data_IF_933910629574
#
_entry.id   IF_933910629574
#
_cell.length_a   1.000
_cell.length_b   1.000
_cell.length_c   1.000
_cell.angle_alpha   90.00
_cell.angle_beta   90.00
_cell.angle_gamma   90.00
#
_symmetry.space_group_name_H-M   'P 1'
#
loop_
_entity.id
_entity.type
_entity.pdbx_description
1 polymer ?
#
# COMPACT_ATOMS: atom_id res chain seq x y z
N UNK A 1 7.88 -15.68 9.14
CA UNK A 1 6.83 -15.07 10.80
C UNK A 1 6.12 -14.55 9.77
N UNK A 2 4.80 -15.75 10.18
CA UNK A 2 3.55 -15.09 9.69
C UNK A 2 2.64 -14.70 10.70
N UNK A 3 2.01 -13.03 10.16
CA UNK A 3 1.43 -12.50 11.15
C UNK A 3 -0.17 -13.08 12.26
N UNK A 4 0.16 -14.40 12.23
CA UNK A 4 -1.05 -14.97 12.75
C UNK A 4 -1.28 -15.01 14.60
N UNK A 5 -0.31 -13.67 14.93
CA UNK A 5 -0.69 -13.67 16.43
C UNK A 5 -1.06 -12.27 16.42
N UNK A 6 -1.42 -10.89 15.60
CA UNK A 6 -1.76 -9.53 16.12
C UNK A 6 -3.07 -9.95 16.68
N UNK A 7 -3.14 -10.00 18.18
CA UNK A 7 -4.39 -10.31 18.72
C UNK A 7 -5.26 -9.28 18.33
N UNK A 8 -6.33 -9.95 17.80
CA UNK A 8 -7.75 -9.54 17.97
C UNK A 8 -8.48 -9.01 19.02
N UNK A 9 -7.94 -8.99 20.15
CA UNK A 9 -8.09 -8.10 21.71
C UNK A 9 -8.29 -6.83 21.18
N UNK A 10 -7.69 -6.11 20.62
CA UNK A 10 -7.53 -4.42 20.18
C UNK A 10 -8.08 -4.26 18.96
N UNK A 11 -9.45 -4.91 18.64
CA UNK A 11 -10.25 -4.65 17.09
C UNK A 11 -11.50 -4.16 17.47
N UNK A 12 -12.20 -3.97 16.90
CA UNK A 12 -13.71 -3.20 17.08
C UNK A 12 -13.69 -3.16 15.13
N UNK A 13 -14.92 -4.20 15.12
CA UNK A 13 -15.57 -4.42 13.85
C UNK A 13 -16.79 -3.44 13.98
N UNK A 14 -16.70 -2.25 12.99
CA UNK A 14 -17.64 -1.73 12.27
C UNK A 14 -18.52 -1.47 11.02
N UNK A 15 -19.76 -1.35 10.53
CA UNK A 15 -20.42 -0.93 9.85
C UNK A 15 -21.12 -0.02 9.10
N UNK A 16 -21.27 0.09 7.64
CA UNK A 16 -22.39 1.85 7.97
C UNK A 16 -22.65 0.76 6.56
N UNK A 17 -23.81 1.37 5.99
CA UNK A 17 -24.44 1.77 4.47
C UNK A 17 -23.49 2.63 3.63
N UNK A 18 -24.04 2.41 2.51
CA UNK A 18 -23.29 3.18 1.15
C UNK A 18 -24.45 3.42 0.30
N UNK A 19 -23.98 4.44 -0.49
CA UNK A 19 -24.75 4.60 -2.19
C UNK A 19 -24.06 5.40 -3.04
N UNK A 20 -24.03 5.25 -4.04
CA UNK A 20 -23.66 6.32 -5.33
C UNK A 20 -24.86 7.65 -4.91
N UNK A 21 -23.94 8.73 -5.17
CA UNK A 21 -24.11 10.14 -4.64
C UNK A 21 -25.95 10.20 -5.66
N UNK A 22 -25.64 9.63 -7.21
CA UNK A 22 -27.02 9.83 -8.09
C UNK A 22 -27.75 8.43 -7.79
N UNK A 23 -27.50 7.45 -7.09
CA UNK A 23 -28.73 6.40 -6.75
C UNK A 23 -29.91 6.78 -6.60
N UNK A 24 -30.53 7.79 -5.92
CA UNK A 24 -32.28 8.65 -6.23
C UNK A 24 -32.44 9.29 -7.45
N UNK A 25 -31.47 9.58 -7.96
CA UNK A 25 -31.37 10.50 -9.30
C UNK A 25 -31.86 9.46 -10.64
N UNK A 26 -33.50 9.65 -10.84
CA UNK A 26 -33.86 9.09 -12.22
C UNK A 26 -33.72 9.18 -13.20
N UNK A 27 -32.99 10.79 -13.77
CA UNK A 27 -32.67 11.23 -14.71
C UNK A 27 -31.13 11.17 -14.85
N UNK A 28 -30.35 10.02 -14.04
CA UNK A 28 -28.69 9.79 -14.19
C UNK A 28 -28.60 8.33 -14.97
N UNK A 29 -27.71 8.35 -16.04
CA UNK A 29 -28.14 6.94 -16.83
C UNK A 29 -26.61 6.34 -15.89
N UNK A 30 -26.11 7.23 -15.24
CA UNK A 30 -24.57 6.44 -15.00
C UNK A 30 -25.08 5.30 -13.79
N UNK A 31 -23.92 4.87 -13.34
CA UNK A 31 -23.80 3.37 -12.64
C UNK A 31 -24.31 3.92 -11.38
N UNK A 32 -24.88 3.47 -10.48
CA UNK A 32 -26.00 3.62 -9.34
C UNK A 32 -25.62 2.22 -8.72
N UNK A 33 -25.25 2.43 -7.22
CA UNK A 33 -25.12 1.00 -6.33
C UNK A 33 -25.43 1.54 -5.03
N UNK A 34 -25.95 0.67 -3.91
CA UNK A 34 -25.84 0.92 -2.80
C UNK A 34 -25.38 -0.78 -1.89
N UNK A 35 -24.98 -0.28 -0.58
CA UNK A 35 -24.66 -1.76 0.07
C UNK A 35 -24.37 -1.67 1.41
N UNK A 36 -23.47 -2.37 1.81
CA UNK A 36 -22.57 -1.96 3.49
C UNK A 36 -21.50 -2.30 3.45
N UNK A 37 -20.60 -1.20 3.93
CA UNK A 37 -19.15 -1.39 4.24
C UNK A 37 -18.94 -1.88 5.75
N UNK A 38 -18.19 -3.26 6.03
CA UNK A 38 -17.56 -3.49 7.32
C UNK A 38 -16.24 -2.69 7.39
N UNK A 39 -15.96 -2.57 8.41
CA UNK A 39 -14.62 -2.33 8.35
C UNK A 39 -13.83 -2.39 10.05
N UNK A 40 -12.57 -3.29 9.95
CA UNK A 40 -11.79 -3.71 10.79
C UNK A 40 -10.83 -2.42 11.53
N UNK A 41 -11.38 -2.11 12.51
CA UNK A 41 -10.27 -0.64 13.30
C UNK A 41 -9.67 -1.03 14.38
N UNK A 42 -8.41 -0.72 14.37
CA UNK A 42 -7.80 -1.36 15.61
C UNK A 42 -8.04 -0.05 16.92
N UNK A 43 -8.09 -0.60 18.25
CA UNK A 43 -8.59 0.49 18.77
C UNK A 43 -7.81 0.78 19.45
N UNK A 44 -6.22 1.07 18.98
CA UNK A 44 -5.22 1.58 20.04
C UNK A 44 -4.92 3.01 19.06
N UNK A 45 -5.27 2.58 17.73
CA UNK A 45 -4.65 3.95 16.61
C UNK A 45 -6.21 4.20 15.97
N UNK A 46 -7.15 3.72 15.95
CA UNK A 46 -7.80 4.07 15.06
C UNK A 46 -8.15 4.15 13.90
N UNK A 47 -6.78 3.43 13.10
CA UNK A 47 -6.59 3.22 11.63
C UNK A 47 -7.46 1.73 11.51
N UNK A 48 -8.20 2.26 9.91
CA UNK A 48 -8.53 1.11 9.49
C UNK A 48 -7.51 -0.03 9.08
N UNK A 49 -7.78 -1.00 9.50
CA UNK A 49 -7.11 -2.28 9.14
C UNK A 49 -7.36 -3.30 7.74
N UNK A 50 -8.62 -3.03 7.81
CA UNK A 50 -9.43 -4.47 6.80
C UNK A 50 -10.83 -3.56 6.60
N UNK A 51 -11.11 -3.35 5.45
CA UNK A 51 -12.76 -3.82 4.90
C UNK A 51 -13.35 -4.60 3.95
N UNK A 52 -15.14 -4.73 4.06
CA UNK A 52 -15.60 -5.41 3.25
C UNK A 52 -16.43 -4.76 2.76
N UNK A 53 -16.80 -4.70 1.20
CA UNK A 53 -17.93 -4.13 1.11
C UNK A 53 -18.86 -5.29 0.40
N UNK A 54 -19.98 -4.87 0.55
CA UNK A 54 -21.17 -5.62 0.22
C UNK A 54 -22.18 -4.95 -0.09
N UNK A 55 -22.53 -5.37 -1.83
CA UNK A 55 -23.25 -4.74 -2.38
C UNK A 55 -25.04 -5.32 -2.46
N UNK A 56 -25.97 -4.94 -2.16
CA UNK A 56 -27.10 -4.84 -1.87
C UNK A 56 -28.03 -4.87 -3.49
N UNK A 57 -27.40 -3.80 -3.88
CA UNK A 57 -28.09 -3.63 -5.17
C UNK A 57 -26.68 -2.66 -6.19
N UNK A 58 -26.53 -3.20 -7.70
CA UNK A 58 -25.57 -2.95 -8.63
C UNK A 58 -25.96 -2.68 -9.85
N UNK A 59 -25.24 -1.24 -10.54
CA UNK A 59 -25.00 -1.50 -11.92
C UNK A 59 -23.97 -0.76 -12.28
N UNK A 60 -23.83 -1.09 -13.39
CA UNK A 60 -22.12 -1.33 -13.85
C UNK A 60 -22.40 -0.66 -15.02
N UNK A 61 -21.52 0.56 -15.25
CA UNK A 61 -21.50 1.13 -16.61
C UNK A 61 -20.40 0.47 -17.33
N UNK A 62 -20.52 -0.05 -18.31
CA UNK A 62 -19.74 -0.87 -19.51
C UNK A 62 -18.27 -0.16 -20.08
N UNK A 63 -19.54 1.19 -20.07
CA UNK A 63 -18.15 2.00 -20.94
C UNK A 63 -16.87 2.58 -20.16
N UNK A 64 -15.74 2.68 -20.80
CA UNK A 64 -14.52 3.32 -19.92
C UNK A 64 -13.86 4.66 -20.82
N UNK A 65 -13.17 5.40 -20.24
CA UNK A 65 -12.78 6.32 -20.77
C UNK A 65 -11.30 6.12 -21.88
N UNK A 66 -10.87 6.77 -22.94
CA UNK A 66 -9.64 6.13 -23.80
C UNK A 66 -8.42 6.41 -23.55
N UNK A 67 -8.18 6.96 -22.31
CA UNK A 67 -7.40 6.99 -21.69
C UNK A 67 -6.82 5.78 -20.71
N UNK A 68 -7.78 5.09 -20.79
CA UNK A 68 -7.88 3.98 -19.83
C UNK A 68 -7.22 2.81 -20.69
N UNK A 69 -8.00 3.17 -21.85
CA UNK A 69 -7.60 1.63 -23.07
C UNK A 69 -6.28 2.00 -23.62
N UNK A 70 -5.37 3.35 -24.03
CA UNK A 70 -4.53 3.75 -23.74
C UNK A 70 -3.13 3.63 -22.50
N UNK A 71 -3.52 3.74 -21.72
CA UNK A 71 -2.53 3.82 -20.64
C UNK A 71 -2.77 2.20 -19.97
N UNK A 72 -3.92 1.12 -19.87
CA UNK A 72 -3.90 0.23 -19.12
C UNK A 72 -3.62 0.00 -17.69
N UNK A 73 -4.20 1.29 -17.08
CA UNK A 73 -3.81 1.81 -15.51
C UNK A 73 -3.97 0.56 -14.95
N UNK A 74 -3.69 0.52 -13.51
CA UNK A 74 -4.09 -0.52 -12.49
C UNK A 74 -5.51 -0.81 -12.69
N UNK A 75 -6.22 0.09 -12.77
CA UNK A 75 -8.40 0.27 -12.39
C UNK A 75 -8.80 -0.41 -13.95
N UNK A 76 -7.66 -0.33 -15.29
CA UNK A 76 -8.65 -0.60 -16.16
C UNK A 76 -8.14 -2.35 -15.92
N UNK A 77 -7.09 -2.71 -15.59
CA UNK A 77 -6.71 -4.28 -14.99
C UNK A 77 -7.80 -4.63 -14.39
N UNK A 78 -7.83 -4.10 -12.97
CA UNK A 78 -8.78 -4.89 -11.97
C UNK A 78 -10.35 -4.87 -12.54
N UNK A 79 -10.48 -3.73 -13.15
CA UNK A 79 -12.08 -3.68 -13.71
C UNK A 79 -12.14 -5.05 -15.17
N UNK A 80 -10.82 -5.17 -15.98
CA UNK A 80 -11.19 -6.60 -16.81
C UNK A 80 -10.99 -7.49 -15.96
N UNK A 81 -10.33 -7.42 -14.91
CA UNK A 81 -10.43 -8.84 -13.59
C UNK A 81 -11.85 -9.04 -13.26
N UNK A 82 -12.36 -8.16 -13.35
CA UNK A 82 -13.93 -8.15 -12.53
C UNK A 82 -15.00 -8.95 -13.48
N UNK A 83 -14.87 -8.21 -14.90
CA UNK A 83 -15.69 -8.53 -15.97
C UNK A 83 -15.22 -10.11 -16.55
N UNK A 84 -14.21 -10.58 -16.46
CA UNK A 84 -13.58 -11.84 -16.72
C UNK A 84 -13.83 -12.62 -15.30
N UNK A 85 -14.30 -12.59 -14.43
CA UNK A 85 -14.70 -13.62 -13.43
C UNK A 85 -16.28 -13.68 -13.26
N UNK A 86 -16.80 -11.91 -13.67
CA UNK A 86 -18.38 -12.43 -13.85
C UNK A 86 -18.52 -13.30 -15.23
N UNK A 87 -18.11 -13.22 -16.52
CA UNK A 87 -18.04 -13.98 -17.23
C UNK A 87 -17.93 -14.94 -17.52
N UNK A 88 -16.80 -15.46 -16.60
CA UNK A 88 -16.38 -17.09 -16.34
C UNK A 88 -17.74 -18.14 -15.65
N UNK A 89 -17.85 -17.05 -14.53
CA UNK A 89 -19.13 -17.57 -13.66
C UNK A 89 -20.25 -18.00 -13.85
N UNK A 90 -21.13 -16.59 -14.66
CA UNK A 90 -22.15 -16.11 -15.25
C UNK A 90 -22.36 -16.46 -16.48
N UNK A 91 -21.61 -17.12 -17.24
CA UNK A 91 -21.17 -16.84 -19.42
C UNK A 91 -21.96 -16.05 -19.66
N UNK A 92 -21.65 -14.54 -18.98
CA UNK A 92 -22.20 -13.47 -19.77
C UNK A 92 -20.57 -12.92 -20.54
N UNK A 93 -21.16 -11.88 -21.32
CA UNK A 93 -19.79 -11.78 -22.34
C UNK A 93 -19.62 -9.80 -22.07
N UNK A 94 -19.72 -9.75 -20.52
CA UNK A 94 -19.38 -8.38 -20.30
C UNK A 94 -18.17 -7.78 -20.86
N UNK A 95 -18.15 -7.07 -21.47
CA UNK A 95 -16.70 -6.07 -21.71
C UNK A 95 -16.54 -4.61 -21.77
N UNK A 96 -15.12 -3.83 -21.54
CA UNK A 96 -15.05 -2.89 -21.34
C UNK A 96 -15.08 -2.07 -22.61
N UNK A 97 -16.25 -1.07 -22.73
CA UNK A 97 -16.13 -0.85 -24.26
C UNK A 97 -15.70 1.07 -24.24
N UNK A 98 -15.00 1.45 -24.92
CA UNK A 98 -14.46 2.62 -25.32
C UNK A 98 -15.61 3.22 -25.46
N UNK A 99 -15.88 4.65 -24.35
CA UNK A 99 -16.71 5.53 -24.42
C UNK A 99 -17.05 6.46 -25.47
N UNK A 100 -15.98 6.65 -26.09
CA UNK A 100 -15.90 7.71 -27.38
C UNK A 100 -16.60 6.43 -28.68
N UNK A 101 -16.99 5.48 -28.28
CA UNK A 101 -17.73 3.97 -29.58
C UNK A 101 -19.13 4.40 -29.11
N UNK A 102 -20.02 5.41 -28.24
CA UNK A 102 -20.81 5.36 -28.14
C UNK A 102 -21.75 6.21 -27.58
N UNK A 103 -22.22 6.96 -29.00
CA UNK A 103 -23.03 7.98 -29.06
C UNK A 103 -24.54 8.14 -29.20
N UNK A 104 -25.24 9.14 -28.27
CA UNK A 104 -26.49 8.64 -29.17
C UNK A 104 -26.52 10.48 -29.69
N UNK A 105 -26.83 10.88 -30.95
CA UNK A 105 -27.16 12.36 -31.40
C UNK A 105 -25.47 12.49 -30.92
N UNK A 106 -25.19 14.14 -30.63
CA UNK A 106 -24.24 15.11 -29.94
C UNK A 106 -23.51 14.54 -28.59
N UNK A 107 -24.35 13.66 -28.20
CA UNK A 107 -23.20 13.89 -25.75
C UNK A 107 -23.30 11.87 -26.24
N UNK A 108 -21.94 12.08 -25.44
CA UNK A 108 -21.45 10.38 -25.01
C UNK A 108 -22.60 9.75 -23.90
N UNK A 109 -23.04 8.77 -24.20
CA UNK A 109 -23.60 7.94 -22.99
C UNK A 109 -22.88 6.96 -22.59
N UNK A 110 -23.46 7.05 -21.13
CA UNK A 110 -23.32 5.65 -20.18
C UNK A 110 -24.09 4.59 -21.23
N UNK A 111 -23.56 3.02 -20.55
CA UNK A 111 -23.99 1.54 -20.90
C UNK A 111 -24.13 0.76 -19.88
N UNK A 112 -25.08 1.38 -18.89
CA UNK A 112 -25.01 0.94 -17.77
C UNK A 112 -26.06 -0.89 -17.78
N UNK A 113 -25.52 -1.67 -17.13
CA UNK A 113 -25.96 -3.05 -16.77
C UNK A 113 -26.36 -3.26 -15.52
N UNK A 114 -27.90 -3.54 -15.25
CA UNK A 114 -27.95 -3.72 -13.99
C UNK A 114 -28.05 -5.11 -13.76
N UNK A 115 -27.57 -5.13 -12.85
CA UNK A 115 -27.18 -6.77 -12.00
C UNK A 115 -28.42 -7.22 -11.01
N UNK A 116 -29.14 -8.19 -11.54
CA UNK A 116 -29.59 -9.14 -10.50
C UNK A 116 -28.85 -9.44 -9.20
N UNK A 117 -29.85 -10.47 -8.44
CA UNK A 117 -28.97 -10.36 -7.38
C UNK A 117 -28.37 -11.82 -7.10
N UNK A 118 -28.18 -12.51 -8.03
CA UNK A 118 -27.31 -13.90 -7.93
C UNK A 118 -25.70 -12.96 -8.83
N UNK A 119 -26.48 -12.02 -9.93
CA UNK A 119 -24.66 -11.58 -10.14
C UNK A 119 -23.92 -10.51 -8.99
N UNK A 120 -25.06 -9.70 -8.08
CA UNK A 120 -24.50 -9.83 -7.14
C UNK A 120 -23.91 -10.00 -6.60
N UNK A 121 -24.18 -11.31 -6.06
CA UNK A 121 -23.64 -11.92 -4.81
C UNK A 121 -22.06 -12.60 -5.79
N UNK A 122 -22.43 -12.85 -7.15
CA UNK A 122 -20.41 -13.06 -7.81
C UNK A 122 -19.63 -11.58 -7.76
N UNK A 123 -19.96 -10.56 -8.02
CA UNK A 123 -19.53 -9.29 -7.63
C UNK A 123 -18.91 -9.24 -6.49
N UNK A 124 -19.92 -9.29 -5.32
CA UNK A 124 -19.45 -9.45 -3.83
C UNK A 124 -18.34 -10.33 -3.61
N UNK A 125 -18.32 -11.79 -3.92
CA UNK A 125 -17.36 -12.82 -4.08
C UNK A 125 -16.17 -12.54 -4.82
N UNK A 126 -16.32 -11.73 -5.92
CA UNK A 126 -14.84 -11.01 -6.55
C UNK A 126 -14.22 -9.93 -5.78
N UNK A 127 -15.56 -9.23 -5.17
CA UNK A 127 -14.61 -7.93 -4.27
C UNK A 127 -13.94 -8.32 -2.89
N UNK A 128 -14.65 -9.80 -2.59
CA UNK A 128 -13.95 -10.32 -0.83
C UNK A 128 -12.89 -10.80 -1.79
N UNK A 129 -12.26 -11.62 -2.50
CA UNK A 129 -11.34 -12.27 -2.92
C UNK A 129 -10.09 -11.35 -3.70
N UNK A 130 -10.89 -10.88 -4.55
CA UNK A 130 -9.32 -10.24 -5.28
C UNK A 130 -10.05 -8.27 -5.52
N UNK A 131 -10.03 -7.76 -5.10
CA UNK A 131 -10.19 -6.31 -4.79
C UNK A 131 -9.29 -6.09 -3.83
N UNK A 132 -8.30 -4.84 -4.29
CA UNK A 132 -7.18 -4.91 -2.86
C UNK A 132 -6.63 -3.25 -3.30
N UNK A 133 -7.62 -2.16 -3.74
CA UNK A 133 -7.47 -1.04 -3.85
C UNK A 133 -8.33 -0.08 -2.40
N UNK A 134 -8.31 1.17 -2.98
CA UNK A 134 -8.90 2.16 -1.95
C UNK A 134 -10.71 2.45 -2.23
N UNK A 135 -11.30 2.35 -0.74
CA UNK A 135 -12.75 2.51 -0.75
C UNK A 135 -13.00 4.11 -1.92
N UNK A 136 -12.62 4.98 -2.41
CA UNK A 136 -12.72 5.42 -2.91
C UNK A 136 -12.98 4.97 -4.80
N UNK A 137 -11.72 3.93 -5.17
CA UNK A 137 -11.87 3.60 -6.12
C UNK A 137 -12.51 2.46 -6.99
N UNK A 138 -13.47 2.09 -5.83
CA UNK A 138 -14.65 1.27 -5.98
C UNK A 138 -15.11 1.68 -7.14
N UNK A 139 -15.63 2.94 -7.41
CA UNK A 139 -16.66 4.15 -7.82
C UNK A 139 -15.63 3.62 -9.49
N UNK A 140 -14.48 4.03 -9.71
CA UNK A 140 -13.56 4.18 -10.36
C UNK A 140 -13.54 2.72 -11.52
N UNK A 141 -13.71 1.47 -10.46
CA UNK A 141 -13.91 0.07 -11.24
C UNK A 141 -15.47 -0.29 -11.38
N UNK A 142 -16.47 0.34 -11.41
CA UNK A 142 -18.20 -0.26 -11.47
C UNK A 142 -18.07 1.57 -12.77
N UNK A 143 -17.73 2.80 -12.54
CA UNK A 143 -17.95 3.57 -13.87
C UNK A 143 -17.08 3.85 -15.13
N UNK A 144 -15.75 3.04 -14.98
CA UNK A 144 -14.84 3.05 -16.04
C UNK A 144 -14.07 4.54 -16.23
N UNK A 145 -14.15 5.35 -15.28
CA UNK A 145 -13.62 6.53 -15.23
C UNK A 145 -12.36 6.94 -14.09
N UNK A 146 -11.88 7.72 -13.76
CA UNK A 146 -11.67 8.31 -12.73
C UNK A 146 -12.31 8.68 -11.73
N UNK A 147 -12.11 8.43 -10.57
CA UNK A 147 -13.16 8.80 -9.60
C UNK A 147 -13.48 9.94 -9.02
N UNK A 148 -14.40 11.09 -9.23
CA UNK A 148 -14.02 12.50 -8.65
C UNK A 148 -14.30 12.27 -7.20
N UNK A 149 -14.05 13.28 -6.60
CA UNK A 149 -13.48 13.43 -5.07
C UNK A 149 -11.86 13.38 -4.40
N UNK A 150 -11.58 14.78 -3.48
CA UNK A 150 -10.84 14.35 -3.09
C UNK A 150 -11.09 14.66 -1.39
N UNK A 151 -9.97 14.96 -1.10
CA UNK A 151 -9.75 16.23 0.31
C UNK A 151 -9.56 17.26 -0.24
N UNK A 152 -9.21 17.69 -1.01
CA UNK A 152 -9.63 19.38 -1.51
C UNK A 152 -11.04 19.90 -2.00
N UNK A 153 -11.71 18.61 -2.90
CA UNK A 153 -13.33 18.64 -2.97
C UNK A 153 -14.15 17.64 -2.82
N UNK A 154 -14.33 17.30 -1.66
CA UNK A 154 -15.41 16.39 -1.00
C UNK A 154 -17.01 16.61 -1.88
N UNK A 155 -17.27 17.38 -2.05
CA UNK A 155 -18.57 17.95 -2.72
C UNK A 155 -18.65 16.62 -4.31
N UNK A 156 -17.18 16.28 -4.92
CA UNK A 156 -17.35 16.06 -6.13
C UNK A 156 -17.49 14.33 -5.10
N UNK A 157 -17.55 13.92 -4.89
CA UNK A 157 -17.32 12.36 -3.75
C UNK A 157 -18.36 11.51 -4.81
N UNK A 158 -18.55 10.35 -4.99
CA UNK A 158 -19.35 9.78 -5.72
C UNK A 158 -20.22 8.70 -5.36
N UNK A 159 -19.19 8.31 -4.05
CA UNK A 159 -19.22 6.95 -3.22
C UNK A 159 -19.78 7.95 -1.76
N UNK A 160 -20.93 7.71 -1.27
CA UNK A 160 -21.56 8.20 0.37
C UNK A 160 -22.05 7.69 1.12
N UNK A 161 -22.03 7.59 2.67
CA UNK A 161 -22.49 7.38 3.69
C UNK A 161 -24.05 7.67 3.07
N UNK A 162 -24.55 6.04 3.46
CA UNK A 162 -26.31 6.05 3.33
C UNK A 162 -26.87 6.44 4.73
N UNK A 163 -26.77 6.96 5.52
CA UNK A 163 -27.10 7.10 6.80
C UNK A 163 -28.36 7.64 7.11
N UNK A 164 -29.16 6.88 8.07
CA UNK A 164 -30.27 7.44 8.54
C UNK A 164 -30.40 8.92 9.14
N UNK A 165 -31.16 9.45 8.20
CA UNK A 165 -31.50 11.21 8.33
C UNK A 165 -31.82 10.98 9.54
N UNK A 166 -32.36 10.38 11.07
CA UNK A 166 -32.64 10.54 12.15
C UNK A 166 -31.02 11.15 12.95
N UNK A 167 -30.39 11.23 12.23
CA UNK A 167 -28.79 11.67 13.08
C UNK A 167 -28.14 12.75 11.99
N UNK A 168 -28.29 13.44 12.67
CA UNK A 168 -27.93 15.03 12.21
C UNK A 168 -26.34 15.13 11.97
N UNK A 169 -25.37 13.94 13.05
CA UNK A 169 -24.31 14.07 12.58
C UNK A 169 -24.25 13.30 11.33
N UNK A 170 -24.49 12.07 10.41
CA UNK A 170 -24.19 11.53 9.88
C UNK A 170 -24.26 11.98 8.50
N UNK A 171 -25.30 12.99 8.22
CA UNK A 171 -25.31 13.58 7.03
C UNK A 171 -24.53 14.81 7.18
N UNK A 172 -23.52 15.52 8.48
CA UNK A 172 -22.59 16.16 8.35
C UNK A 172 -21.69 15.57 7.74
N UNK A 173 -21.33 14.05 7.77
CA UNK A 173 -20.04 13.48 7.34
C UNK A 173 -20.38 12.65 6.21
N UNK A 174 -21.50 12.69 5.79
CA UNK A 174 -21.94 11.85 4.40
C UNK A 174 -21.06 11.69 3.28
N UNK A 175 -20.41 12.90 2.05
CA UNK A 175 -19.78 13.36 1.35
C UNK A 175 -18.03 13.18 1.81
N UNK A 176 -17.80 13.09 2.75
CA UNK A 176 -15.91 12.87 3.64
C UNK A 176 -15.77 11.32 4.30
N UNK A 177 -16.40 10.64 4.63
CA UNK A 177 -16.08 9.84 5.47
C UNK A 177 -15.65 8.75 4.68
N UNK A 178 -15.84 8.30 3.43
CA UNK A 178 -15.00 7.30 2.32
C UNK A 178 -13.69 7.92 2.33
N UNK A 179 -13.41 9.19 2.12
CA UNK A 179 -11.91 9.76 1.70
C UNK A 179 -11.64 9.72 3.46
N UNK A 180 -11.50 10.06 4.19
CA UNK A 180 -11.32 10.38 5.27
C UNK A 180 -10.86 8.36 6.00
N UNK A 181 -11.44 7.56 5.72
CA UNK A 181 -11.36 5.94 6.18
C UNK A 181 -10.14 5.77 4.81
N UNK A 182 -10.23 6.02 3.90
CA UNK A 182 -9.40 6.02 2.92
C UNK A 182 -7.64 6.49 3.17
N UNK A 183 -7.39 7.76 3.95
CA UNK A 183 -6.44 8.27 4.48
C UNK A 183 -5.93 7.55 5.91
N UNK A 184 -6.97 6.51 6.91
CA UNK A 184 -6.26 6.09 8.11
C UNK A 184 -6.51 4.76 7.20
N UNK A 185 -6.66 3.90 6.23
CA UNK A 185 -6.55 2.57 5.79
C UNK A 185 -4.87 2.21 5.60
N UNK A 186 -4.70 1.21 6.50
CA UNK A 186 -3.33 0.59 6.24
C UNK A 186 -3.13 0.40 4.73
N UNK A 187 -2.17 0.58 4.34
CA UNK A 187 -1.41 0.46 2.54
C UNK A 187 -0.64 -0.48 2.67
N UNK A 188 -0.72 -1.63 3.17
CA UNK A 188 0.09 -3.12 3.43
C UNK A 188 -1.58 -4.08 3.18
N UNK A 189 -2.27 -3.90 2.66
CA UNK A 189 -3.66 -5.03 2.45
C UNK A 189 -3.50 -6.09 2.21
N UNK A 190 -1.59 -6.87 1.33
CA UNK A 190 -1.36 -7.33 0.91
C UNK A 190 -1.16 -8.34 1.27
N UNK A 191 -0.56 -8.31 2.69
CA UNK A 191 -0.05 -9.64 3.30
C UNK A 191 -0.40 -10.33 4.70
N UNK A 192 -1.56 -9.55 4.89
CA UNK A 192 -2.28 -9.81 6.33
C UNK A 192 -2.97 -10.59 5.90
N UNK A 193 -2.86 -12.04 5.56
CA UNK A 193 -4.22 -12.91 6.25
C UNK A 193 -4.45 -12.69 7.62
N UNK A 194 -4.99 -11.45 8.11
CA UNK A 194 -5.90 -11.57 8.81
C UNK A 194 -6.74 -12.47 9.00
N UNK A 195 -6.96 -12.98 9.72
CA UNK A 195 -8.35 -14.80 10.10
C UNK A 195 -9.33 -13.74 9.79
N UNK A 196 -9.75 -13.64 8.33
CA UNK A 196 -11.00 -13.40 7.60
C UNK A 196 -12.06 -13.94 8.71
N UNK A 197 -11.98 -15.27 9.13
CA UNK A 197 -13.21 -16.61 9.76
C UNK A 197 -13.42 -15.25 10.65
N UNK A 198 -12.67 -14.60 11.63
CA UNK A 198 -13.00 -13.97 12.82
C UNK A 198 -13.42 -12.77 12.70
N UNK A 199 -13.22 -12.09 11.35
CA UNK A 199 -13.60 -10.86 10.97
C UNK A 199 -15.45 -11.13 10.48
N UNK A 200 -15.70 -12.46 10.07
CA UNK A 200 -16.85 -12.32 9.53
C UNK A 200 -18.16 -12.98 10.10
N UNK A 201 -17.33 -13.75 11.72
CA UNK A 201 -17.96 -14.10 12.78
C UNK A 201 -18.46 -12.32 13.97
N UNK A 202 -17.70 -11.94 13.81
CA UNK A 202 -17.92 -10.66 14.92
C UNK A 202 -19.25 -9.82 14.26
N UNK A 203 -20.09 -9.56 15.39
CA UNK A 203 -21.05 -8.04 15.89
C UNK A 203 -20.80 -6.66 15.12
N UNK A 204 -21.00 -6.06 14.04
CA UNK A 204 -20.13 -4.54 14.06
C UNK A 204 -21.25 -4.22 14.80
N UNK A 205 -20.82 -2.66 15.25
CA UNK A 205 -20.84 -1.55 15.39
C UNK A 205 -21.19 -0.74 14.55
N UNK A 206 -22.50 0.00 15.07
CA UNK A 206 -22.84 1.22 13.52
C UNK A 206 -21.47 2.35 14.32
N UNK A 207 -21.09 2.49 12.58
CA UNK A 207 -19.80 3.29 12.61
C UNK A 207 -20.16 4.46 13.40
N UNK A 208 -21.13 5.31 13.49
CA UNK A 208 -21.35 6.71 14.26
C UNK A 208 -20.51 6.16 15.86
N UNK A 209 -20.95 5.21 16.01
CA UNK A 209 -20.30 5.14 17.52
C UNK A 209 -18.92 4.70 17.56
N UNK A 210 -18.12 4.64 16.32
CA UNK A 210 -16.29 4.60 16.45
C UNK A 210 -16.72 6.85 16.50
N UNK A 211 -17.21 7.45 15.41
CA UNK A 211 -17.35 8.46 15.31
C UNK A 211 -17.20 9.59 16.46
N UNK A 212 -18.35 9.11 17.25
CA UNK A 212 -18.61 9.66 18.50
C UNK A 212 -17.10 9.19 19.20
N UNK A 213 -16.91 7.98 19.24
CA UNK A 213 -15.47 7.32 19.91
C UNK A 213 -14.33 8.43 20.04
N UNK A 214 -13.89 8.66 18.40
CA UNK A 214 -12.80 9.54 18.01
C UNK A 214 -12.80 11.26 18.24
N UNK A 215 -14.21 11.67 18.63
CA UNK A 215 -14.73 12.93 18.56
C UNK A 215 -14.67 13.14 20.36
N UNK A 216 -14.56 12.09 21.16
CA UNK A 216 -14.95 12.25 22.67
C UNK A 216 -13.03 12.48 22.71
N UNK A 217 -12.81 11.18 22.60
CA UNK A 217 -10.91 10.69 23.09
C UNK A 217 -10.16 11.84 22.31
N UNK A 218 -10.71 12.30 20.73
CA UNK A 218 -9.69 12.99 20.05
C UNK A 218 -8.26 12.63 19.88
N UNK A 219 -7.51 11.14 20.33
CA UNK A 219 -6.36 10.60 20.20
C UNK A 219 -5.97 11.25 18.51
N UNK A 220 -4.91 11.31 19.00
CA UNK A 220 -3.97 11.82 17.41
C UNK A 220 -4.33 13.34 16.97
N UNK A 221 -5.29 13.83 16.82
CA UNK A 221 -6.39 14.69 16.12
C UNK A 221 -7.01 14.36 14.89
N UNK A 222 -7.72 12.80 15.17
CA UNK A 222 -8.32 12.43 14.02
C UNK A 222 -9.43 12.87 13.79
N UNK A 223 -10.33 13.30 14.97
CA UNK A 223 -11.76 13.87 14.84
C UNK A 223 -11.36 15.56 14.53
N UNK A 224 -10.21 16.06 14.99
CA UNK A 224 -10.14 17.96 13.90
C UNK A 224 -9.81 17.63 12.68
N UNK A 225 -9.37 16.83 12.15
CA UNK A 225 -8.69 15.93 10.86
C UNK A 225 -10.32 15.73 9.70
N UNK A 226 -11.53 15.14 10.58
CA UNK A 226 -12.47 15.09 9.99
C UNK A 226 -13.27 16.08 9.92
N UNK A 227 -13.71 17.03 11.15
CA UNK A 227 -14.18 18.06 11.23
C UNK A 227 -13.78 18.85 9.90
N UNK A 228 -11.97 19.12 10.05
CA UNK A 228 -11.88 19.89 9.12
C UNK A 228 -12.06 20.05 7.56
N UNK A 229 -12.00 18.43 7.22
CA UNK A 229 -12.48 18.21 6.31
C UNK A 229 -14.26 18.15 5.45
N UNK A 230 -15.06 18.54 6.60
CA UNK A 230 -16.14 19.29 6.14
C UNK A 230 -16.39 20.82 6.32
N UNK A 231 -15.64 21.20 7.18
CA UNK A 231 -15.48 22.84 7.28
C UNK A 231 -15.16 23.71 5.71
N UNK A 232 -14.10 22.92 4.89
CA UNK A 232 -13.37 23.14 4.15
C UNK A 232 -14.17 22.85 2.60
N UNK A 233 -15.28 21.97 2.61
CA UNK A 233 -16.07 21.46 1.49
C UNK A 233 -15.80 22.22 0.30
N UNK A 234 -16.65 22.99 0.55
CA UNK A 234 -16.57 24.51 -0.59
C UNK A 234 -14.98 25.27 -1.05
N UNK A 235 -13.99 24.85 -0.50
CA UNK A 235 -12.96 25.86 -0.46
C UNK A 235 -11.60 24.95 -1.42
N UNK A 236 -11.14 25.35 -2.49
CA UNK A 236 -10.36 24.96 -3.79
C UNK A 236 -8.43 25.44 -2.73
N UNK A 237 -8.33 24.03 -1.77
CA UNK A 237 -6.81 24.32 -1.03
C UNK A 237 -6.11 23.38 -1.53
N UNK A 238 -6.01 23.04 -3.12
CA UNK A 238 -4.73 22.06 -4.08
C UNK A 238 -3.46 22.70 -4.20
N UNK A 239 -3.72 23.50 -3.52
CA UNK A 239 -2.00 24.82 -3.57
C UNK A 239 -1.68 25.16 -2.31
N UNK A 240 -2.36 24.65 -1.26
CA UNK A 240 -2.37 24.92 -0.12
C UNK A 240 -0.94 23.83 0.75
N UNK A 241 -0.01 24.22 0.51
CA UNK A 241 1.34 23.63 0.96
C UNK A 241 1.33 23.08 2.85
N UNK A 242 0.66 24.28 3.34
CA UNK A 242 0.81 23.60 4.63
C UNK A 242 -0.75 22.75 5.01
N UNK A 243 -1.75 22.46 4.36
CA UNK A 243 -2.72 21.77 4.24
C UNK A 243 -2.21 20.21 3.89
N UNK A 244 -1.47 20.28 2.51
CA UNK A 244 -1.13 19.03 2.27
C UNK A 244 0.26 18.80 3.10
N UNK A 245 1.20 19.11 4.34
CA UNK A 245 1.93 19.02 4.73
C UNK A 245 1.27 18.98 5.98
N UNK A 246 0.13 19.05 6.62
CA UNK A 246 -0.70 18.98 7.84
C UNK A 246 -1.36 17.67 7.60
N UNK A 247 -1.29 17.13 6.59
CA UNK A 247 -2.15 15.81 6.24
C UNK A 247 -1.50 14.86 5.89
N UNK A 248 -0.49 15.26 5.55
CA UNK A 248 1.17 14.06 5.78
C UNK A 248 1.63 13.97 7.03
N UNK A 249 1.42 14.86 8.19
CA UNK A 249 1.63 14.45 9.45
C UNK A 249 0.59 13.79 10.33
N UNK A 250 -0.98 14.38 9.65
CA UNK A 250 -1.79 13.51 10.61
C UNK A 250 -1.70 11.74 9.87
N UNK A 251 -1.51 11.85 8.70
CA UNK A 251 -1.30 10.07 8.03
C UNK A 251 -0.04 9.59 8.58
N UNK A 252 0.91 10.18 8.82
CA UNK A 252 2.68 9.98 9.92
C UNK A 252 2.01 9.84 10.85
N UNK A 253 1.15 10.54 11.84
CA UNK A 253 0.56 10.30 13.12
C UNK A 253 -0.10 9.31 12.92
N UNK A 254 -0.94 8.85 12.39
CA UNK A 254 -2.20 7.69 13.11
C UNK A 254 -1.55 6.27 12.60
N UNK A 255 -0.68 5.85 12.00
CA UNK A 255 0.15 4.10 12.16
C UNK A 255 0.83 4.54 13.20
N UNK A 256 0.87 4.03 14.31
CA UNK A 256 2.28 3.75 15.12
C UNK A 256 3.53 3.18 14.44
N UNK A 257 2.98 1.68 13.41
CA UNK A 257 4.00 1.36 12.79
C UNK A 257 4.41 2.06 11.71
N UNK A 258 3.75 3.19 11.09
CA UNK A 258 4.23 4.10 10.11
C UNK A 258 5.06 4.98 10.57
N UNK A 259 4.72 5.83 11.48
CA UNK A 259 5.86 6.37 12.58
C UNK A 259 7.26 5.59 12.94
N UNK A 260 6.94 4.79 13.64
CA UNK A 260 8.20 3.82 13.46
C UNK A 260 9.23 3.46 12.52
N UNK A 261 8.10 2.60 11.24
CA UNK A 261 9.06 2.99 9.84
C UNK A 261 9.84 4.03 9.49
N UNK A 262 8.90 5.26 9.32
CA UNK A 262 9.29 6.75 9.03
C UNK A 262 10.65 7.21 9.93
N UNK A 263 10.61 6.67 11.02
CA UNK A 263 11.59 7.21 12.05
C UNK A 263 13.25 6.05 11.74
N UNK A 264 12.67 4.42 11.21
CA UNK A 264 13.84 4.10 11.56
C UNK A 264 14.43 4.38 9.73
N UNK A 265 13.35 4.33 8.93
CA UNK A 265 13.81 5.29 7.56
C UNK A 265 15.02 6.55 7.92
N UNK A 266 14.49 7.15 8.45
CA UNK A 266 15.59 8.62 8.51
C UNK A 266 16.51 8.18 9.27
N UNK A 267 16.67 7.06 10.30
CA UNK A 267 17.99 6.66 11.14
C UNK A 267 18.85 5.92 10.12
N UNK A 268 18.45 5.44 9.28
CA UNK A 268 18.65 4.50 8.05
C UNK A 268 19.78 5.75 6.98
N UNK A 269 18.69 6.10 6.31
CA UNK A 269 19.05 7.37 5.91
C UNK A 269 20.51 8.27 6.40
N UNK A 270 20.43 8.43 7.82
CA UNK A 270 21.62 8.97 8.08
C UNK A 270 22.96 8.07 8.15
N UNK A 271 22.69 6.72 8.22
CA UNK A 271 23.59 5.92 8.31
C UNK A 271 24.09 5.78 7.14
N UNK A 272 23.32 5.55 5.49
CA UNK A 272 23.45 5.58 4.48
C UNK A 272 24.15 7.09 4.12
N UNK A 273 24.36 8.08 4.55
CA UNK A 273 24.88 9.60 3.83
C UNK A 273 26.45 8.90 4.23
N UNK A 274 26.74 8.32 5.41
CA UNK A 274 28.28 7.79 5.72
C UNK A 274 28.61 7.51 4.84
N UNK A 275 28.45 6.30 4.11
CA UNK A 275 28.35 5.47 3.19
C UNK A 275 29.32 5.64 2.02
N UNK A 276 28.15 7.40 1.95
CA UNK A 276 29.29 8.12 0.62
C UNK A 276 30.51 8.73 0.98
N UNK A 277 31.26 8.80 2.13
CA UNK A 277 32.14 9.14 2.58
C UNK A 277 33.42 8.08 2.94
N UNK A 278 32.81 6.99 2.76
CA UNK A 278 33.32 6.05 3.17
C UNK A 278 34.76 4.69 1.77
N UNK A 279 36.02 5.42 2.06
CA UNK A 279 36.51 4.99 0.48
C UNK A 279 36.72 3.39 0.71
N UNK A 280 35.82 3.10 -0.43
CA UNK A 280 36.00 0.86 -0.57
C UNK A 280 36.60 0.62 -1.83
N UNK A 281 37.97 -0.16 -1.76
CA UNK A 281 38.88 -0.60 -2.91
C UNK A 281 38.82 -1.59 -2.75
N UNK A 282 37.60 -2.36 -2.92
CA UNK A 282 37.66 -4.10 -2.62
C UNK A 282 38.53 -4.43 -4.43
N UNK A 283 37.94 -3.77 -5.44
CA UNK A 283 38.33 -4.03 -7.04
C UNK A 283 39.04 -3.02 -7.49
N UNK A 284 40.17 -3.08 -7.51
CA UNK A 284 41.55 -1.90 -7.61
C UNK A 284 41.05 -1.81 -9.29
N UNK A 285 40.23 -2.13 -10.25
CA UNK A 285 40.54 -1.60 -11.68
C UNK A 285 39.65 -0.97 -12.05
N UNK A 286 38.81 -0.09 -11.35
CA UNK A 286 37.34 0.93 -11.90
C UNK A 286 37.43 2.14 -10.76
N UNK A 287 37.44 3.03 -12.32
CA UNK A 287 37.28 4.38 -11.84
C UNK A 287 36.11 5.08 -10.92
N UNK A 288 35.07 4.81 -11.68
CA UNK A 288 33.29 5.19 -11.78
C UNK A 288 32.66 4.15 -10.49
N UNK A 289 32.98 4.31 -9.74
CA UNK A 289 32.37 2.82 -8.17
C UNK A 289 31.52 3.63 -7.60
N UNK A 290 30.62 2.51 -7.14
CA UNK A 290 30.07 3.12 -6.09
C UNK A 290 29.28 2.14 -4.79
N UNK A 291 29.58 2.57 -3.61
CA UNK A 291 29.57 1.55 -2.68
C UNK A 291 28.51 0.80 -2.58
N UNK A 292 28.31 -0.64 -2.87
CA UNK A 292 26.92 -1.72 -2.70
C UNK A 292 27.62 -2.48 -1.33
N UNK A 293 25.97 -2.61 -0.58
CA UNK A 293 25.85 -3.47 0.16
C UNK A 293 25.85 -5.06 -0.27
N UNK A 294 26.86 -5.30 0.48
CA UNK A 294 27.00 -7.05 0.29
C UNK A 294 25.35 -7.63 1.32
N UNK A 295 25.40 -7.90 2.57
CA UNK A 295 24.07 -7.73 2.64
C UNK A 295 23.03 -6.51 2.60
N UNK A 296 22.05 -6.24 1.87
CA UNK A 296 21.75 -5.37 1.23
C UNK A 296 20.51 -4.83 2.51
N UNK A 297 20.71 -3.20 2.62
CA UNK A 297 20.16 -2.17 3.81
C UNK A 297 18.37 -2.83 3.56
N UNK A 298 17.70 -3.21 2.86
CA UNK A 298 16.41 -3.38 2.95
C UNK A 298 16.20 -4.34 3.54
N UNK A 299 17.11 -5.78 3.89
CA UNK A 299 16.91 -6.82 5.16
C UNK A 299 17.40 -6.57 6.02
N UNK A 300 18.56 -5.16 6.53
CA UNK A 300 19.06 -4.63 7.60
C UNK A 300 17.65 -3.76 8.16
N UNK A 301 16.71 -2.94 7.32
CA UNK A 301 15.44 -2.86 7.53
C UNK A 301 14.14 -3.02 7.80
N UNK A 302 14.21 -4.34 7.56
CA UNK A 302 13.20 -5.63 8.20
C UNK A 302 13.79 -6.27 9.56
N UNK A 303 14.83 -6.60 9.72
CA UNK A 303 15.21 -6.87 11.06
C UNK A 303 15.10 -6.00 11.61
N UNK A 304 15.58 -4.42 11.90
CA UNK A 304 15.54 -3.32 12.84
C UNK A 304 13.92 -3.30 13.04
N UNK A 305 13.13 -3.42 12.05
CA UNK A 305 11.16 -3.36 12.21
C UNK A 305 11.39 -4.33 13.46
N UNK A 306 11.74 -6.15 13.35
CA UNK A 306 11.35 -7.12 13.64
C UNK A 306 11.95 -7.08 15.25
N UNK A 307 13.21 -6.66 15.77
CA UNK A 307 13.81 -6.31 16.55
C UNK A 307 13.19 -5.24 17.91
N UNK A 308 12.33 -4.16 17.05
CA UNK A 308 11.52 -3.09 18.09
C UNK A 308 10.36 -3.59 18.26
N UNK A 309 9.46 -4.42 17.06
CA UNK A 309 8.47 -4.88 18.14
C UNK A 309 8.45 -5.75 18.46
N UNK A 310 9.62 -6.79 18.79
CA UNK A 310 10.06 -7.48 20.61
C UNK A 310 9.98 -7.21 21.52
N UNK A 311 10.13 -5.41 21.03
CA UNK A 311 10.15 -4.82 22.76
C UNK A 311 8.88 -4.72 23.33
N UNK A 312 9.02 -4.81 24.89
CA UNK A 312 7.58 -4.85 25.97
C UNK A 312 7.49 -3.00 25.71
N UNK A 313 6.28 -3.42 25.29
CA UNK A 313 5.39 -1.07 25.16
C UNK A 313 5.53 -1.61 23.63
N UNK A 314 5.90 -1.97 22.45
CA UNK A 314 6.43 -1.53 21.22
C UNK A 314 5.32 -0.30 20.92
N UNK A 315 4.11 -0.78 21.10
CA UNK A 315 2.67 0.03 20.52
C UNK A 315 2.93 1.67 21.28
N UNK A 316 3.51 1.57 22.90
CA UNK A 316 3.28 3.02 23.08
C UNK A 316 4.82 3.69 23.33
N UNK A 317 5.19 3.35 22.02
CA UNK A 317 7.43 3.97 22.40
C UNK A 317 7.32 5.33 21.70
N UNK A 318 7.58 6.31 21.63
CA UNK A 318 7.89 7.22 21.80
C UNK A 318 9.49 7.89 20.90
N UNK A 319 9.52 8.67 19.57
CA UNK A 319 10.61 8.77 18.69
C UNK A 319 11.50 8.55 19.24
N UNK A 320 12.36 9.30 20.79
CA UNK A 320 12.88 9.34 21.25
C UNK A 320 13.82 7.72 21.50
N UNK A 321 12.97 7.42 22.04
CA UNK A 321 12.94 5.86 22.91
C UNK A 321 13.24 4.61 21.38
N UNK A 322 12.66 4.90 20.37
CA UNK A 322 12.63 3.96 19.36
C UNK A 322 14.11 4.31 19.26
N UNK A 323 14.37 5.37 18.59
CA UNK A 323 15.67 5.89 18.01
C UNK A 323 17.03 5.38 19.19
N UNK A 324 16.96 5.02 20.48
CA UNK A 324 17.61 4.83 20.79
C UNK A 324 18.06 3.34 21.17
N UNK A 325 17.04 2.69 21.07
CA UNK A 325 17.05 1.16 21.18
C UNK A 325 17.65 0.45 19.84
N UNK A 326 17.04 1.78 18.63
CA UNK A 326 17.35 1.43 17.52
C UNK A 326 18.73 0.88 17.01
N UNK A 327 19.53 2.49 17.48
CA UNK A 327 21.12 2.36 17.61
C UNK A 327 21.29 0.98 18.32
N UNK A 328 21.12 1.37 19.50
CA UNK A 328 21.62 -0.62 20.15
C UNK A 328 21.53 -1.34 19.36
N UNK A 329 20.79 -1.83 18.53
CA UNK A 329 20.94 -3.02 17.65
C UNK A 329 22.01 -2.88 16.43
N UNK A 330 22.32 -4.25 16.62
CA UNK A 330 23.62 -4.43 15.79
C UNK A 330 23.58 -4.13 14.03
N UNK A 331 22.43 -4.63 14.09
CA UNK A 331 21.82 -4.38 12.56
C UNK A 331 21.67 -3.39 11.98
N UNK A 332 21.92 -1.81 12.86
CA UNK A 332 22.05 -0.84 12.09
C UNK A 332 23.37 -0.59 12.19
N UNK A 333 24.16 -0.87 12.87
CA UNK A 333 25.98 -0.72 12.92
C UNK A 333 26.11 -1.57 11.04
N UNK A 334 25.61 -2.51 10.48
CA UNK A 334 25.73 -2.76 9.30
C UNK A 334 25.52 -2.00 7.77
N UNK A 335 24.62 -0.85 8.23
CA UNK A 335 25.07 -0.35 7.22
C UNK A 335 26.45 0.47 6.38
N UNK A 336 26.67 0.79 7.41
CA UNK A 336 28.00 1.96 7.56
C UNK A 336 29.64 1.05 8.13
N UNK A 337 29.39 -0.10 7.95
CA UNK A 337 30.17 -1.23 8.12
C UNK A 337 31.39 -1.42 6.62
N UNK A 338 32.32 -1.23 6.55
CA UNK A 338 33.40 -1.12 5.44
C UNK A 338 33.60 -2.81 4.76
N UNK A 339 33.51 -3.65 6.07
CA UNK A 339 32.70 -5.20 5.55
C UNK A 339 31.73 -5.47 4.36
N UNK A 340 30.66 -4.95 5.04
CA UNK A 340 29.58 -5.09 4.13
C UNK A 340 29.92 -4.33 2.88
N UNK A 341 30.55 -3.31 2.75
CA UNK A 341 30.76 -2.80 1.33
C UNK A 341 31.73 -3.44 0.10
N UNK A 342 31.07 -3.13 -1.05
CA UNK A 342 32.02 -3.63 -2.22
C UNK A 342 31.94 -2.28 -3.01
N UNK A 343 32.93 -2.00 -3.97
CA UNK A 343 32.90 -1.13 -4.59
C UNK A 343 32.68 -1.28 -6.25
N UNK A 344 31.24 -1.24 -6.53
CA UNK A 344 30.92 -1.73 -8.41
C UNK A 344 30.31 -0.73 -9.26
N UNK A 345 30.69 -0.98 -10.05
CA UNK A 345 29.96 0.13 -10.95
C UNK A 345 28.34 0.27 -11.18
N UNK A 346 27.87 1.20 -11.45
CA UNK A 346 26.74 1.80 -11.21
C UNK A 346 25.59 0.71 -11.87
N UNK A 347 26.25 -0.19 -12.84
CA UNK A 347 24.93 -1.05 -14.12
C UNK A 347 25.44 -2.82 -13.11
N UNK A 348 26.88 -2.55 -12.66
CA UNK A 348 26.91 -3.71 -11.87
C UNK A 348 26.20 -4.09 -10.47
N UNK A 349 26.02 -2.65 -9.72
CA UNK A 349 25.59 -2.73 -8.44
C UNK A 349 24.14 -3.01 -8.57
N UNK A 350 23.45 -2.58 -9.79
CA UNK A 350 21.91 -2.58 -10.08
C UNK A 350 21.66 -4.09 -10.11
N UNK A 351 22.84 -4.65 -10.74
CA UNK A 351 22.94 -6.20 -11.12
C UNK A 351 22.52 -7.14 -10.11
N UNK A 352 23.39 -6.43 -9.31
CA UNK A 352 24.01 -7.18 -7.51
C UNK A 352 22.86 -7.22 -6.86
N UNK A 353 22.14 -6.06 -6.40
CA UNK A 353 21.03 -5.81 -6.07
C UNK A 353 19.94 -6.40 -6.38
N UNK A 354 19.75 -6.85 -7.28
CA UNK A 354 18.21 -7.72 -7.46
C UNK A 354 18.88 -9.16 -7.94
N UNK A 355 19.84 -9.19 -7.52
CA UNK A 355 20.82 -10.94 -6.59
C UNK A 355 20.92 -11.81 -7.86
N UNK A 356 21.02 -11.13 -9.07
CA UNK A 356 21.44 -12.29 -10.31
C UNK A 356 22.93 -12.77 -9.97
N UNK A 357 23.76 -12.48 -9.17
CA UNK A 357 24.69 -13.06 -8.63
C UNK A 357 24.86 -12.69 -7.46
N UNK A 358 25.61 -12.98 -6.59
CA UNK A 358 26.28 -13.35 -5.45
C UNK A 358 27.71 -13.70 -5.16
N UNK A 359 28.64 -13.80 -4.29
CA UNK A 359 29.96 -14.37 -3.64
C UNK A 359 29.79 -15.84 -2.42
N UNK A 360 30.38 -16.57 -2.65
CA UNK A 360 30.47 -17.91 -1.81
C UNK A 360 31.19 -17.12 -0.41
N UNK A 361 31.44 -18.35 0.55
CA UNK A 361 32.46 -17.77 1.48
C UNK A 361 33.91 -17.76 0.74
N UNK A 362 34.25 -18.46 0.20
CA UNK A 362 35.61 -18.29 -0.48
C UNK A 362 35.85 -16.56 -1.47
N UNK A 363 35.01 -15.82 -1.47
CA UNK A 363 34.45 -15.03 -2.26
C UNK A 363 34.56 -14.92 -3.75
N UNK A 364 34.00 -16.26 -4.38
CA UNK A 364 34.12 -16.33 -5.74
C UNK A 364 32.29 -16.28 -5.97
N UNK A 365 32.23 -15.59 -6.96
CA UNK A 365 31.46 -15.29 -7.55
C UNK A 365 29.98 -15.96 -8.41
N UNK A 366 28.91 -16.80 -7.88
CA UNK A 366 28.23 -17.29 -7.95
C UNK A 366 26.67 -16.42 -8.98
N UNK A 367 26.23 -16.89 -9.91
CA UNK A 367 25.30 -16.50 -10.79
C UNK A 367 24.24 -16.97 -11.14
N UNK A 368 22.97 -16.29 -10.68
CA UNK A 368 21.72 -17.34 -10.24
C UNK A 368 21.16 -17.98 -11.67
N UNK A 369 21.14 -16.44 -12.28
CA UNK A 369 20.65 -16.67 -14.13
C UNK A 369 21.60 -16.01 -15.36
N UNK A 370 22.23 -17.23 -15.91
CA UNK A 370 22.96 -16.21 -16.97
C UNK A 370 21.91 -15.20 -17.89
N UNK A 371 20.72 -15.85 -18.14
CA UNK A 371 20.10 -15.69 -19.65
C UNK A 371 19.67 -13.91 -19.06
N UNK A 372 19.46 -13.51 -18.19
CA UNK A 372 18.76 -12.39 -17.67
C UNK A 372 20.21 -11.12 -17.28
N UNK A 373 21.31 -11.35 -17.75
CA UNK A 373 22.29 -10.65 -17.50
C UNK A 373 22.91 -10.52 -19.11
N UNK A 374 22.79 -9.24 -19.16
CA UNK A 374 22.94 -8.20 -20.92
C UNK A 374 24.51 -9.14 -20.81
N UNK A 375 25.21 -9.32 -22.29
CA UNK A 375 26.17 -9.97 -22.45
C UNK A 375 27.42 -9.23 -22.41
N UNK A 376 27.27 -8.01 -22.25
CA UNK A 376 28.50 -6.81 -21.60
C UNK A 376 28.85 -6.58 -20.37
N UNK A 377 27.64 -6.61 -19.61
CA UNK A 377 27.68 -6.98 -18.19
C UNK A 377 28.04 -7.90 -17.73
N UNK A 378 27.70 -9.27 -18.52
CA UNK A 378 28.52 -11.07 -18.05
C UNK A 378 29.85 -10.91 -18.41
N UNK A 379 30.37 -10.01 -19.31
CA UNK A 379 31.62 -10.61 -19.61
C UNK A 379 32.55 -9.19 -18.38
N UNK A 380 31.76 -7.61 -18.29
CA UNK A 380 32.65 -7.37 -17.10
C UNK A 380 32.20 -7.64 -16.14
N UNK A 381 31.02 -8.43 -15.40
CA UNK A 381 31.10 -9.54 -14.16
C UNK A 381 32.39 -10.34 -13.84
N UNK A 382 32.46 -10.95 -14.81
CA UNK A 382 33.31 -12.48 -15.38
C UNK A 382 34.98 -11.95 -15.31
N UNK A 383 35.38 -10.65 -15.85
CA UNK A 383 36.75 -10.32 -16.13
C UNK A 383 37.46 -9.14 -14.29
N UNK A 384 35.99 -8.01 -14.45
CA UNK A 384 36.23 -7.56 -12.93
C UNK A 384 36.11 -7.65 -11.77
N UNK A 385 34.74 -8.42 -11.63
CA UNK A 385 33.84 -9.24 -10.26
C UNK A 385 34.01 -10.51 -9.92
N UNK A 386 34.75 -11.23 -10.87
CA UNK A 386 34.69 -12.61 -10.66
C UNK A 386 35.19 -13.17 -9.52
N UNK A 387 36.21 -12.68 -8.47
CA UNK A 387 36.53 -12.84 -6.83
C UNK A 387 36.69 -11.66 -6.10
N UNK A 388 36.42 -11.82 -5.10
CA UNK A 388 36.67 -11.02 -3.97
C UNK A 388 38.42 -11.12 -3.25
N UNK A 389 39.05 -10.30 -3.44
CA UNK A 389 40.50 -10.70 -3.36
C UNK A 389 40.94 -10.98 -2.33
N UNK A 390 41.50 -11.84 -1.99
CA UNK A 390 41.77 -12.91 -0.28
C UNK A 390 41.96 -11.85 0.78
N UNK A 391 42.83 -10.65 0.36
CA UNK A 391 43.23 -9.43 1.65
C UNK A 391 41.90 -8.78 2.36
N UNK A 392 40.95 -9.04 1.43
CA UNK A 392 39.06 -8.10 1.81
C UNK A 392 38.47 -9.60 1.98
N UNK A 393 38.69 -10.72 2.30
CA UNK A 393 38.11 -11.37 2.68
C UNK A 393 38.16 -11.96 4.39
N UNK A 394 37.81 -11.61 5.26
CA UNK A 394 37.73 -10.84 6.55
C UNK A 394 36.68 -11.76 7.31
N UNK A 395 36.64 -12.12 8.37
CA UNK A 395 35.67 -12.64 9.05
C UNK A 395 34.77 -11.99 9.04
N UNK A 396 34.75 -10.59 9.11
CA UNK A 396 33.01 -9.62 9.24
C UNK A 396 32.75 -9.46 7.76
N UNK A 397 33.49 -9.56 6.28
CA UNK A 397 32.82 -9.94 5.80
C UNK A 397 32.36 -11.43 4.62
N UNK A 398 32.94 -12.43 4.91
CA UNK A 398 32.75 -13.62 5.29
C UNK A 398 31.00 -13.57 5.94
N UNK A 399 30.86 -12.89 6.67
CA UNK A 399 29.88 -12.80 7.54
C UNK A 399 28.50 -12.38 6.89
N UNK A 400 28.53 -11.09 5.93
CA UNK A 400 27.72 -9.95 5.26
C UNK A 400 27.10 -11.17 4.33
N UNK A 401 28.48 -12.07 3.37
CA UNK A 401 28.42 -13.27 2.50
C UNK A 401 27.39 -13.86 2.84
N UNK A 402 27.51 -15.10 4.10
CA UNK A 402 26.51 -15.78 4.54
C UNK A 402 25.26 -15.35 4.74
N UNK A 403 25.21 -14.07 5.41
CA UNK A 403 23.71 -13.40 5.43
C UNK A 403 23.18 -13.32 4.26
N UNK A 404 23.89 -12.93 3.04
CA UNK A 404 23.29 -12.76 1.79
C UNK A 404 22.51 -13.81 0.97
N UNK A 405 23.60 -14.99 1.31
CA UNK A 405 23.03 -16.76 0.88
C UNK A 405 22.13 -17.17 1.11
N UNK A 406 21.87 -17.04 2.38
CA UNK A 406 20.50 -17.32 3.01
C UNK A 406 19.34 -16.95 2.70
N UNK A 407 19.29 -15.27 2.25
CA UNK A 407 18.04 -14.87 1.02
C UNK A 407 18.40 -15.35 -0.50
N UNK A 408 19.44 -15.66 -0.93
CA UNK A 408 19.20 -15.99 -2.29
C UNK A 408 18.76 -17.75 -2.21
N UNK A 409 18.69 -18.40 -1.16
CA UNK A 409 18.82 -20.05 -1.09
C UNK A 409 16.74 -20.01 -0.96
N UNK A 410 16.53 -18.72 -0.29
CA UNK A 410 15.00 -19.13 -0.19
C UNK A 410 13.76 -18.86 -1.21
N UNK A 411 15.05 -18.23 -2.60
CA UNK A 411 13.84 -17.89 -3.44
C UNK A 411 14.26 -18.85 -4.88
N UNK A 412 14.89 -20.19 -4.24
CA UNK A 412 15.01 -21.14 -4.76
C UNK A 412 13.70 -22.44 -4.88
N UNK A 413 13.11 -22.14 -4.31
CA UNK A 413 11.44 -23.24 -3.54
C UNK A 413 10.47 -22.77 -3.83
#
# INVERSE_FOLDING_TARGET
MTWDNFAIENCTKYSFDFKSKNYYDEKSNSAKFKGNIDLLIDDSSDCVLYFQVKFSELWIDLCTTESWFKNKNSNFKLRENLFNFINEKLKLNLKQINRKDYFIGNQVRNMTYKLNQNECKIVNEWFEKNYNSTLKNIVSILKGNNVGGSFLHPSSAELIWDSDESLKESEYYSLNLIMFLDAITFKNQRQNKFDILNFKNEHAKPIINWIKKIKTDNKNGLFEYFNFLKQNENTDKSNDKNFRNWIQDIYNKNSHSAKVNYWIRELINKERSKVSTININVFEKYQNSENAHIYPVSKIKIELESELKKLKNYSTLIRNDILVKARKFGSLKMINDENNLLNLCPNIHTIFDKNMFYYDEKGQIVINNIALIHSNDLKMIKEYYSKIPEKYMNKERKKYIKLRNKISLNKCV
#
